data_IF_739485768479
#
_entry.id   IF_739485768479
#
_cell.length_a   1.000
_cell.length_b   1.000
_cell.length_c   1.000
_cell.angle_alpha   90.00
_cell.angle_beta   90.00
_cell.angle_gamma   90.00
#
_symmetry.space_group_name_H-M   'P 1'
#
loop_
_entity.id
_entity.type
_entity.pdbx_description
1 polymer ?
#
# COMPACT_ATOMS: atom_id res chain seq x y z
N UNK A 1 73.26 58.74 57.45
CA UNK A 1 71.70 58.49 56.93
C UNK A 1 70.89 57.95 58.31
N UNK A 2 70.03 58.94 58.30
CA UNK A 2 68.96 58.80 59.74
C UNK A 2 67.97 58.13 59.30
N UNK A 3 67.56 57.53 60.46
CA UNK A 3 66.08 56.38 60.50
C UNK A 3 66.19 55.01 59.72
N UNK A 4 67.12 54.44 60.39
CA UNK A 4 66.76 52.27 60.39
C UNK A 4 65.41 52.26 60.87
N UNK A 5 65.14 52.17 61.78
CA UNK A 5 63.90 52.41 63.09
C UNK A 5 62.48 52.56 61.73
N UNK A 6 62.09 53.22 61.08
CA UNK A 6 61.22 53.76 60.58
C UNK A 6 61.02 52.61 59.21
N UNK A 7 62.12 52.11 58.83
CA UNK A 7 62.33 51.17 57.61
C UNK A 7 61.14 49.74 58.27
N UNK A 8 61.97 49.54 59.83
CA UNK A 8 61.19 48.16 60.73
C UNK A 8 59.95 48.38 61.12
N UNK A 9 59.20 49.45 61.27
CA UNK A 9 57.68 49.73 61.86
C UNK A 9 57.06 49.59 60.26
N UNK A 10 57.60 49.63 58.97
CA UNK A 10 56.95 49.99 57.73
C UNK A 10 56.96 48.47 57.29
N UNK A 11 57.74 47.50 57.79
CA UNK A 11 57.44 46.62 57.23
C UNK A 11 56.94 45.33 58.19
N UNK A 12 56.30 46.10 59.72
CA UNK A 12 55.53 45.53 60.43
C UNK A 12 53.70 45.37 60.43
N UNK A 13 53.62 46.54 59.55
CA UNK A 13 52.33 47.14 59.30
C UNK A 13 51.58 46.76 58.43
N UNK A 14 52.49 45.63 57.23
CA UNK A 14 51.59 44.24 55.69
C UNK A 14 51.50 43.67 55.95
N UNK A 15 51.62 43.14 57.83
CA UNK A 15 51.36 41.63 58.09
C UNK A 15 49.45 41.51 58.16
N UNK A 16 48.77 41.65 57.10
CA UNK A 16 47.50 41.71 57.29
C UNK A 16 46.98 39.92 57.55
N UNK A 17 46.72 39.22 58.22
CA UNK A 17 46.60 37.72 58.82
C UNK A 17 45.29 37.36 57.54
N UNK A 18 45.77 36.80 56.16
CA UNK A 18 44.79 36.22 55.85
C UNK A 18 44.40 35.27 56.73
N UNK A 19 42.95 35.61 57.08
CA UNK A 19 41.74 34.09 57.70
C UNK A 19 41.37 34.04 56.37
N UNK A 20 42.02 32.72 56.02
CA UNK A 20 41.14 31.78 55.11
C UNK A 20 39.95 31.35 55.55
N UNK A 21 39.15 31.65 55.13
CA UNK A 21 37.97 31.56 55.33
C UNK A 21 37.52 29.63 54.94
N UNK A 22 37.29 28.96 56.11
CA UNK A 22 37.02 27.54 56.04
C UNK A 22 35.74 27.19 56.14
N UNK A 23 36.03 26.46 54.67
CA UNK A 23 34.55 25.69 54.10
C UNK A 23 33.79 25.04 54.78
N UNK A 24 32.59 25.90 55.24
CA UNK A 24 31.81 25.50 56.33
C UNK A 24 30.41 24.78 56.11
N UNK A 25 30.58 23.32 55.79
CA UNK A 25 29.00 22.83 55.12
C UNK A 25 28.23 22.82 56.40
N UNK A 26 26.80 22.82 55.49
CA UNK A 26 25.80 23.05 56.33
C UNK A 26 25.34 21.38 57.21
N UNK A 27 24.90 21.05 58.53
CA UNK A 27 24.69 19.86 58.86
C UNK A 27 23.81 19.42 58.36
N UNK A 28 22.64 20.01 57.61
CA UNK A 28 21.62 19.00 56.59
C UNK A 28 21.70 19.10 55.20
N UNK A 29 23.10 19.15 55.10
CA UNK A 29 23.66 19.15 53.30
C UNK A 29 23.12 17.34 52.89
N UNK A 30 22.50 17.70 51.90
CA UNK A 30 22.01 16.54 51.09
C UNK A 30 23.01 15.75 50.70
N UNK A 31 23.70 14.04 50.52
CA UNK A 31 24.73 14.02 50.02
C UNK A 31 24.65 13.40 48.86
N UNK A 32 23.59 13.91 47.96
CA UNK A 32 23.25 13.45 46.35
C UNK A 32 22.23 14.86 46.27
N UNK A 33 22.32 15.73 45.19
CA UNK A 33 21.84 16.01 44.54
C UNK A 33 21.29 16.21 42.74
N UNK A 34 20.39 16.24 42.44
CA UNK A 34 19.83 15.80 40.87
C UNK A 34 19.40 17.49 40.66
N UNK A 35 20.61 17.45 39.67
CA UNK A 35 20.77 19.05 39.00
C UNK A 35 18.96 18.67 38.07
N UNK A 36 18.65 20.36 38.21
CA UNK A 36 17.07 20.67 37.51
C UNK A 36 17.35 21.85 36.51
N UNK A 37 16.49 21.70 35.85
CA UNK A 37 16.76 22.76 34.84
C UNK A 37 16.20 24.30 35.34
N UNK A 38 17.60 24.80 35.21
CA UNK A 38 17.67 26.22 35.49
C UNK A 38 18.31 26.44 36.72
N UNK A 39 19.05 25.44 37.37
CA UNK A 39 19.83 25.29 39.23
C UNK A 39 21.90 26.10 37.89
N UNK A 40 21.88 26.70 38.74
CA UNK A 40 23.53 27.38 39.11
C UNK A 40 24.35 26.84 39.79
N UNK A 41 25.49 26.34 39.48
CA UNK A 41 26.55 26.14 40.38
C UNK A 41 26.73 26.71 42.16
N UNK A 42 26.17 28.51 41.56
CA UNK A 42 25.87 28.83 43.56
C UNK A 42 24.95 28.71 43.77
N UNK A 43 23.67 28.44 43.31
CA UNK A 43 22.54 27.56 43.68
C UNK A 43 22.29 26.13 44.30
N UNK A 44 23.21 25.35 43.84
CA UNK A 44 23.62 24.62 44.48
C UNK A 44 24.48 24.72 45.36
N UNK A 45 25.43 25.19 45.69
CA UNK A 45 25.94 25.27 46.44
C UNK A 45 25.66 26.00 47.60
N UNK A 46 25.00 26.93 47.58
CA UNK A 46 23.78 27.73 48.72
C UNK A 46 23.11 26.22 49.69
N UNK A 47 23.02 25.11 48.91
CA UNK A 47 22.26 24.05 49.26
C UNK A 47 23.09 23.50 50.64
N UNK A 48 24.71 23.11 50.23
CA UNK A 48 25.86 22.80 50.39
C UNK A 48 26.59 23.60 51.93
N UNK A 49 26.85 25.20 51.51
CA UNK A 49 27.81 25.69 51.91
C UNK A 49 26.97 26.67 52.64
N UNK A 50 27.24 27.51 54.61
CA UNK A 50 26.88 28.49 54.79
C UNK A 50 26.79 29.50 53.57
N UNK A 51 28.18 29.79 52.80
CA UNK A 51 28.71 31.26 52.20
C UNK A 51 28.50 30.22 50.53
N UNK A 52 27.23 30.94 50.44
CA UNK A 52 27.21 30.48 48.69
C UNK A 52 28.68 30.90 47.76
N UNK A 53 29.02 32.02 48.15
CA UNK A 53 30.26 32.43 47.55
C UNK A 53 31.58 31.26 47.29
N UNK A 54 31.49 30.79 48.36
CA UNK A 54 32.29 30.00 48.38
C UNK A 54 32.50 28.54 47.39
N UNK A 55 31.58 28.90 46.63
CA UNK A 55 30.98 27.63 45.74
C UNK A 55 32.56 27.40 44.53
N UNK A 56 33.52 28.38 44.30
CA UNK A 56 34.49 27.89 43.76
C UNK A 56 35.70 27.15 44.53
N UNK A 57 35.19 26.68 45.49
CA UNK A 57 36.65 26.25 46.11
C UNK A 57 35.74 24.49 47.12
N UNK A 58 34.86 24.65 46.57
CA UNK A 58 33.34 23.33 46.88
C UNK A 58 33.73 22.64 45.82
N UNK A 59 33.87 23.09 44.37
CA UNK A 59 33.39 22.72 43.35
C UNK A 59 35.12 23.17 42.77
N UNK A 60 36.30 22.44 42.95
CA UNK A 60 37.81 22.45 42.61
C UNK A 60 37.66 22.32 41.30
N UNK A 61 38.25 22.35 39.96
CA UNK A 61 38.94 21.95 38.75
C UNK A 61 39.05 20.60 38.75
N UNK A 62 37.96 20.03 37.78
CA UNK A 62 37.76 18.51 37.62
C UNK A 62 38.01 18.70 36.28
N UNK A 63 39.85 18.37 36.18
CA UNK A 63 40.81 18.82 35.03
C UNK A 63 40.08 17.80 33.38
N UNK A 64 38.93 16.75 33.75
CA UNK A 64 39.05 16.05 32.59
C UNK A 64 37.38 16.81 31.97
N UNK A 65 36.84 17.69 32.30
CA UNK A 65 35.71 18.50 31.71
C UNK A 65 36.18 20.04 31.01
N UNK A 66 35.94 19.74 29.40
CA UNK A 66 36.45 21.35 28.69
C UNK A 66 35.93 22.60 29.30
N UNK A 67 34.93 22.87 30.06
CA UNK A 67 34.69 23.80 31.08
C UNK A 67 33.72 23.40 32.44
N UNK A 68 35.32 23.92 33.35
CA UNK A 68 34.84 23.90 34.82
C UNK A 68 33.18 23.96 35.26
N UNK A 69 32.80 24.89 34.65
CA UNK A 69 31.17 25.42 34.99
C UNK A 69 29.84 24.86 34.35
N UNK A 70 29.81 23.88 33.52
CA UNK A 70 28.76 23.81 32.84
C UNK A 70 28.22 22.33 33.68
N UNK A 71 27.25 22.34 34.11
CA UNK A 71 26.17 21.29 34.66
C UNK A 71 25.24 21.11 33.84
N UNK A 72 24.83 20.19 33.51
CA UNK A 72 23.21 19.99 32.97
C UNK A 72 22.20 19.40 33.50
N UNK A 73 20.93 19.19 33.36
CA UNK A 73 19.79 19.01 33.88
C UNK A 73 19.58 17.92 34.22
N UNK A 74 20.00 16.50 35.57
CA UNK A 74 19.63 15.33 34.75
C UNK A 74 21.21 14.87 35.76
N UNK A 75 21.95 15.75 35.89
CA UNK A 75 23.13 14.82 36.59
C UNK A 75 23.36 14.91 38.12
N UNK A 76 23.92 13.66 38.69
CA UNK A 76 23.69 14.01 40.32
C UNK A 76 25.08 14.08 40.33
N UNK A 77 24.97 14.86 41.58
CA UNK A 77 26.10 15.81 41.91
C UNK A 77 25.79 14.98 43.28
N UNK A 78 27.39 14.53 43.86
CA UNK A 78 27.39 14.12 45.40
C UNK A 78 28.80 14.60 46.18
N UNK A 79 28.68 14.73 47.48
CA UNK A 79 29.30 15.46 48.59
C UNK A 79 30.31 14.10 48.98
N UNK A 80 31.67 14.26 48.42
CA UNK A 80 32.88 13.38 48.83
C UNK A 80 33.46 14.18 49.52
N UNK A 81 34.35 13.90 50.23
CA UNK A 81 35.31 14.26 51.37
C UNK A 81 36.95 13.69 50.65
N UNK A 82 38.20 14.65 50.07
CA UNK A 82 39.40 14.12 49.75
C UNK A 82 40.07 13.79 50.88
N UNK A 83 41.08 13.45 51.01
CA UNK A 83 42.13 12.51 51.92
C UNK A 83 42.65 13.51 52.59
N UNK A 84 42.34 14.93 52.99
CA UNK A 84 42.54 15.82 53.41
C UNK A 84 41.29 16.12 54.59
N UNK A 85 40.52 15.80 54.55
CA UNK A 85 39.55 15.66 54.98
C UNK A 85 38.20 17.38 54.35
N UNK A 86 38.73 17.94 53.63
CA UNK A 86 38.06 18.65 52.86
C UNK A 86 36.98 18.16 51.97
N UNK A 87 35.60 19.18 51.79
CA UNK A 87 34.37 18.44 50.81
C UNK A 87 34.93 18.84 49.62
N UNK A 88 34.55 17.85 48.80
CA UNK A 88 34.16 18.19 47.03
C UNK A 88 32.89 17.64 46.52
N UNK A 89 32.56 18.58 45.56
CA UNK A 89 31.08 18.14 44.74
C UNK A 89 31.48 17.77 43.61
N UNK A 90 31.51 16.01 43.70
CA UNK A 90 31.50 15.81 42.11
C UNK A 90 30.40 15.26 41.07
N UNK A 91 30.77 15.11 39.79
CA UNK A 91 29.35 14.72 39.14
C UNK A 91 29.66 13.14 39.21
N UNK A 92 28.66 12.36 40.02
CA UNK A 92 28.17 10.86 40.21
C UNK A 92 27.72 10.19 38.76
N UNK A 93 28.93 9.96 37.89
CA UNK A 93 28.30 9.10 36.17
C UNK A 93 27.85 7.98 36.98
N UNK A 94 28.12 7.66 37.77
CA UNK A 94 26.89 5.90 37.94
C UNK A 94 26.04 5.95 38.19
N UNK A 95 25.21 7.46 38.34
CA UNK A 95 23.77 7.63 38.37
C UNK A 95 22.75 7.38 36.72
N UNK A 96 22.18 6.74 36.65
CA UNK A 96 20.77 6.90 35.68
C UNK A 96 19.67 6.79 36.43
N UNK A 97 19.20 7.76 36.00
CA UNK A 97 17.77 7.80 36.33
C UNK A 97 16.95 6.37 35.45
N UNK A 98 16.52 5.78 35.68
CA UNK A 98 15.73 5.00 34.94
C UNK A 98 14.47 5.35 34.64
N UNK A 99 14.29 6.06 34.17
CA UNK A 99 12.82 6.34 33.87
C UNK A 99 12.14 5.47 32.49
N UNK A 100 11.01 4.89 32.41
CA UNK A 100 10.32 4.37 31.50
C UNK A 100 10.40 5.02 30.27
N UNK A 101 10.95 4.27 29.23
CA UNK A 101 11.58 4.42 27.92
C UNK A 101 10.82 3.37 26.76
N UNK A 102 9.47 3.97 26.09
CA UNK A 102 8.76 3.22 25.10
C UNK A 102 9.60 2.36 24.17
N UNK A 103 10.17 1.24 24.01
CA UNK A 103 10.90 0.99 23.36
C UNK A 103 10.35 1.36 21.84
N UNK A 104 10.70 1.87 21.02
CA UNK A 104 10.73 1.79 19.80
C UNK A 104 10.61 1.03 18.58
N UNK A 105 10.30 -0.15 18.90
CA UNK A 105 10.23 -1.04 17.51
C UNK A 105 9.74 -0.83 16.06
N UNK A 106 11.05 -0.75 15.20
CA UNK A 106 10.64 -0.30 13.68
C UNK A 106 9.50 -1.61 13.43
N UNK A 107 8.48 -0.86 13.20
CA UNK A 107 7.12 -1.73 12.69
C UNK A 107 7.44 -2.77 10.80
N UNK A 108 8.62 -3.93 11.58
CA UNK A 108 8.76 -4.49 10.61
C UNK A 108 10.02 -4.10 9.60
N UNK A 109 11.02 -4.97 9.36
CA UNK A 109 11.78 -5.15 8.57
C UNK A 109 11.36 -5.95 7.07
N UNK A 110 10.03 -6.20 7.12
CA UNK A 110 9.61 -6.76 6.07
C UNK A 110 9.34 -5.86 5.36
N UNK A 111 9.22 -5.52 3.73
CA UNK A 111 9.13 -4.65 3.06
C UNK A 111 7.60 -5.74 2.75
N UNK A 112 6.48 -4.56 2.95
CA UNK A 112 5.17 -5.37 2.17
C UNK A 112 5.42 -6.18 1.15
N UNK A 113 4.94 -7.07 1.23
CA UNK A 113 4.99 -8.06 0.48
C UNK A 113 4.12 -7.26 -1.02
N UNK A 114 5.29 -7.18 -1.73
CA UNK A 114 4.79 -6.84 -3.00
C UNK A 114 4.49 -7.74 -3.76
N UNK A 115 2.86 -8.07 -4.59
CA UNK A 115 2.94 -8.73 -5.25
C UNK A 115 3.63 -9.36 -6.77
N UNK A 116 4.50 -10.67 -6.92
CA UNK A 116 5.44 -10.70 -7.74
C UNK A 116 4.70 -10.80 -9.31
N UNK A 117 5.20 -9.78 -9.78
CA UNK A 117 5.21 -9.98 -11.35
C UNK A 117 4.67 -11.31 -11.93
N UNK A 118 5.36 -12.12 -12.12
CA UNK A 118 5.48 -13.19 -12.14
C UNK A 118 4.49 -14.19 -12.50
N UNK A 119 3.42 -14.02 -11.25
CA UNK A 119 2.57 -14.35 -11.12
C UNK A 119 1.20 -14.37 -12.22
N UNK A 120 1.93 -12.74 -12.38
CA UNK A 120 0.58 -12.20 -13.43
C UNK A 120 1.27 -11.79 -14.70
N UNK A 121 2.21 -12.69 -15.30
CA UNK A 121 2.98 -12.54 -16.11
C UNK A 121 1.91 -13.43 -17.38
N UNK A 122 1.28 -14.66 -17.09
CA UNK A 122 0.35 -15.10 -18.15
C UNK A 122 -0.45 -14.41 -18.66
N UNK A 123 -1.41 -13.98 -18.01
CA UNK A 123 -2.44 -13.34 -17.59
C UNK A 123 -2.12 -11.89 -18.49
N UNK A 124 -0.81 -11.04 -17.93
CA UNK A 124 -0.49 -9.96 -18.48
C UNK A 124 -0.11 -9.69 -20.40
N UNK A 125 0.01 -10.81 -20.72
CA UNK A 125 0.39 -11.17 -21.83
C UNK A 125 -0.53 -11.53 -22.87
N UNK A 126 -1.09 -10.54 -23.52
CA UNK A 126 -2.17 -10.82 -24.52
C UNK A 126 -3.56 -10.52 -24.34
N UNK A 127 -4.19 -11.09 -22.86
CA UNK A 127 -5.88 -10.53 -23.11
C UNK A 127 -6.21 -9.06 -22.33
N UNK A 128 -6.75 -8.21 -23.57
CA UNK A 128 -6.79 -6.98 -23.13
C UNK A 128 -8.55 -7.08 -23.64
N UNK A 129 -8.87 -5.79 -22.65
CA UNK A 129 -10.73 -5.70 -22.81
C UNK A 129 -10.83 -4.87 -23.50
N UNK A 130 -11.42 -4.34 -25.01
CA UNK A 130 -11.07 -3.50 -25.65
C UNK A 130 -12.88 -2.73 -26.30
N UNK A 131 -13.33 -1.68 -25.87
CA UNK A 131 -14.74 -1.20 -26.77
C UNK A 131 -15.13 -1.96 -28.23
N UNK A 132 -16.31 -1.81 -28.40
CA UNK A 132 -17.07 -1.92 -29.75
C UNK A 132 -15.95 -0.74 -30.81
N UNK A 133 -16.21 0.50 -30.41
CA UNK A 133 -15.20 1.57 -31.03
C UNK A 133 -14.14 1.46 -30.68
N UNK A 134 -13.39 1.36 -30.27
CA UNK A 134 -11.63 0.43 -30.19
C UNK A 134 -11.46 -0.56 -31.54
N UNK A 135 -11.85 -0.99 -31.16
CA UNK A 135 -12.35 -2.38 -31.95
C UNK A 135 -12.03 -2.04 -33.47
N UNK A 136 -13.09 -0.97 -33.93
CA UNK A 136 -13.46 -0.81 -35.52
C UNK A 136 -12.75 0.24 -36.06
N UNK A 137 -12.08 0.72 -35.05
CA UNK A 137 -10.69 1.43 -35.42
C UNK A 137 -9.60 0.88 -35.71
N UNK A 138 -9.41 -0.26 -35.25
CA UNK A 138 -7.85 -1.03 -35.68
C UNK A 138 -7.94 -1.61 -37.00
N UNK A 139 -7.07 -1.27 -37.48
CA UNK A 139 -6.62 -2.60 -38.70
C UNK A 139 -7.11 -3.81 -38.58
N UNK A 140 -7.43 -4.56 -39.45
CA UNK A 140 -8.03 -5.90 -39.57
C UNK A 140 -7.43 -6.23 -41.11
N UNK A 141 -7.50 -7.76 -40.69
CA UNK A 141 -7.21 -8.78 -41.77
C UNK A 141 -8.41 -8.71 -42.75
N UNK A 142 -7.63 -8.17 -44.14
CA UNK A 142 -8.74 -8.67 -45.00
C UNK A 142 -8.63 -10.03 -45.71
N UNK A 143 -7.47 -10.91 -45.86
CA UNK A 143 -7.08 -11.88 -46.61
C UNK A 143 -5.37 -12.64 -46.09
N UNK A 144 -5.54 -13.53 -47.10
CA UNK A 144 -4.04 -13.92 -46.80
C UNK A 144 -3.47 -14.41 -48.50
N UNK A 145 -2.13 -14.34 -48.23
CA UNK A 145 -1.48 -15.07 -49.74
C UNK A 145 -1.50 -16.22 -50.46
N UNK A 146 -2.41 -17.23 -49.22
CA UNK A 146 -2.50 -17.94 -49.78
C UNK A 146 -4.25 -18.69 -49.54
N UNK A 147 -5.04 -18.65 -50.79
CA UNK A 147 -6.52 -19.02 -50.28
C UNK A 147 -7.10 -20.05 -49.23
N UNK A 148 -7.00 -20.13 -48.32
CA UNK A 148 -6.93 -21.29 -47.06
C UNK A 148 -7.19 -20.70 -46.21
N UNK A 149 -8.60 -20.81 -45.55
CA UNK A 149 -9.20 -20.57 -44.24
C UNK A 149 -8.47 -20.49 -43.09
N UNK A 150 -7.46 -21.58 -43.30
CA UNK A 150 -6.82 -21.31 -42.10
C UNK A 150 -5.03 -20.79 -42.49
N UNK A 151 -4.82 -19.91 -41.82
CA UNK A 151 -3.45 -19.33 -42.20
C UNK A 151 -2.40 -19.42 -40.68
N UNK A 152 -1.09 -20.39 -41.51
CA UNK A 152 -0.47 -20.57 -40.49
C UNK A 152 1.05 -19.68 -40.36
N UNK A 153 1.88 -19.79 -39.12
CA UNK A 153 3.38 -19.56 -39.54
C UNK A 153 4.11 -19.40 -40.86
N UNK A 154 4.35 -18.30 -41.01
CA UNK A 154 4.93 -18.08 -42.21
C UNK A 154 4.20 -17.30 -43.77
N UNK A 155 2.78 -17.45 -43.25
CA UNK A 155 1.95 -16.56 -44.71
C UNK A 155 2.08 -15.68 -44.33
N UNK A 156 1.80 -14.81 -45.61
CA UNK A 156 1.43 -13.46 -45.98
C UNK A 156 -0.03 -13.35 -45.43
N UNK A 157 -0.56 -12.32 -44.76
CA UNK A 157 -1.72 -11.78 -44.49
C UNK A 157 -1.69 -9.79 -45.07
N UNK A 158 -2.65 -9.80 -45.46
CA UNK A 158 -3.07 -8.83 -46.10
C UNK A 158 -4.02 -7.37 -45.21
N UNK A 159 -3.61 -6.94 -44.56
CA UNK A 159 -3.82 -5.70 -43.78
C UNK A 159 -4.69 -4.22 -44.27
N UNK A 160 -5.94 -4.37 -44.04
CA UNK A 160 -7.04 -2.96 -44.30
C UNK A 160 -5.91 -2.02 -42.73
N UNK A 161 -5.25 -1.31 -43.13
CA UNK A 161 -4.63 -0.27 -42.07
C UNK A 161 -3.54 0.11 -42.49
N UNK A 162 -3.06 1.46 -41.84
CA UNK A 162 -1.62 1.69 -42.29
C UNK A 162 -0.68 1.30 -40.89
N UNK A 163 -0.29 0.12 -41.26
CA UNK A 163 1.12 -0.11 -40.62
C UNK A 163 2.50 -0.11 -40.39
N UNK A 164 3.21 0.53 -39.42
CA UNK A 164 4.72 1.25 -39.18
C UNK A 164 5.62 -0.15 -40.31
N UNK A 165 6.34 0.13 -40.86
CA UNK A 165 7.69 -0.74 -41.43
C UNK A 165 8.41 -1.67 -40.81
N UNK A 166 8.84 -2.88 -40.61
CA UNK A 166 9.75 -3.55 -39.59
C UNK A 166 9.30 -3.83 -38.09
N UNK A 167 8.13 -2.58 -37.87
CA UNK A 167 7.29 -2.89 -36.43
C UNK A 167 6.60 -4.40 -36.61
N UNK A 168 6.45 -5.13 -35.20
CA UNK A 168 5.84 -6.47 -34.66
C UNK A 168 4.38 -6.09 -34.35
N UNK A 169 3.35 -6.79 -34.73
CA UNK A 169 1.77 -6.69 -34.50
C UNK A 169 1.58 -8.11 -34.39
N UNK A 170 0.69 -7.83 -33.25
CA UNK A 170 -0.06 -8.92 -32.08
C UNK A 170 -1.66 -8.78 -33.06
N UNK A 171 -2.13 -10.22 -33.61
CA UNK A 171 -3.04 -10.17 -34.11
C UNK A 171 -4.19 -11.45 -33.48
N UNK A 172 -5.51 -10.17 -33.27
CA UNK A 172 -6.45 -10.65 -32.24
C UNK A 172 -8.00 -10.54 -32.77
N UNK A 173 -8.71 -11.57 -32.28
CA UNK A 173 -10.11 -11.99 -32.06
C UNK A 173 -10.97 -11.65 -31.11
N UNK A 174 -12.07 -10.60 -31.89
CA UNK A 174 -12.97 -10.49 -30.74
C UNK A 174 -13.77 -11.41 -30.34
N UNK A 175 -13.16 -11.61 -28.68
CA UNK A 175 -13.76 -12.69 -28.24
C UNK A 175 -15.35 -12.70 -27.60
N UNK A 176 -15.39 -12.93 -26.39
CA UNK A 176 -16.73 -12.97 -25.91
C UNK A 176 -17.24 -11.52 -25.09
N UNK A 177 -17.98 -10.78 -24.99
CA UNK A 177 -18.92 -9.62 -24.23
C UNK A 177 -18.21 -10.01 -23.05
N UNK A 178 -18.10 -8.66 -22.00
CA UNK A 178 -18.27 -8.43 -20.95
C UNK A 178 -19.76 -7.55 -20.74
N UNK A 179 -20.43 -8.11 -19.75
CA UNK A 179 -22.11 -7.75 -19.66
C UNK A 179 -22.05 -7.38 -18.51
N UNK A 180 -22.85 -6.01 -18.13
CA UNK A 180 -23.00 -5.76 -17.12
C UNK A 180 -24.30 -6.44 -16.44
N UNK A 181 -24.41 -7.11 -15.16
CA UNK A 181 -25.22 -7.79 -14.69
C UNK A 181 -26.41 -7.02 -14.33
N UNK A 182 -26.52 -5.66 -14.24
CA UNK A 182 -27.82 -4.78 -13.77
C UNK A 182 -27.81 -4.18 -15.24
N UNK A 183 -27.41 -4.00 -15.95
CA UNK A 183 -27.89 -2.99 -17.37
C UNK A 183 -27.96 -3.89 -18.85
N UNK A 184 -27.25 -4.84 -18.60
CA UNK A 184 -27.18 -5.95 -19.72
C UNK A 184 -26.90 -5.47 -20.70
N UNK A 185 -26.12 -4.33 -20.31
CA UNK A 185 -25.27 -3.96 -21.81
C UNK A 185 -23.81 -4.58 -22.42
N UNK A 186 -23.50 -3.94 -23.12
CA UNK A 186 -21.76 -5.14 -23.68
C UNK A 186 -21.06 -4.04 -23.13
N UNK A 187 -20.10 -3.48 -21.97
CA UNK A 187 -19.21 -2.66 -21.75
C UNK A 187 -17.75 -3.02 -22.57
N UNK A 188 -17.30 -4.08 -22.44
CA UNK A 188 -16.12 -3.95 -23.57
C UNK A 188 -16.20 -5.97 -24.31
N UNK A 189 -15.35 -6.09 -25.06
CA UNK A 189 -15.08 -7.74 -25.68
C UNK A 189 -13.71 -7.79 -25.23
N UNK A 190 -13.55 -9.64 -24.93
CA UNK A 190 -12.30 -10.00 -24.64
C UNK A 190 -11.87 -9.96 -25.90
N UNK A 191 -10.15 -9.80 -25.93
CA UNK A 191 -9.68 -9.91 -27.16
C UNK A 191 -8.50 -11.15 -26.70
N UNK A 192 -8.94 -12.10 -27.85
CA UNK A 192 -7.87 -13.31 -27.47
C UNK A 192 -6.49 -13.25 -28.54
N UNK A 193 -5.74 -13.38 -27.97
CA UNK A 193 -4.11 -13.37 -29.12
C UNK A 193 -4.41 -14.72 -30.14
N UNK A 194 -4.59 -14.02 -31.13
CA UNK A 194 -4.38 -15.42 -32.64
C UNK A 194 -3.42 -15.27 -33.14
N UNK A 195 -2.47 -14.77 -33.22
CA UNK A 195 -1.05 -14.88 -34.00
C UNK A 195 -0.18 -14.11 -33.32
N UNK A 196 1.27 -13.49 -34.38
CA UNK A 196 2.45 -12.41 -33.64
C UNK A 196 2.46 -12.46 -35.54
N UNK A 197 2.95 -11.09 -36.37
CA UNK A 197 3.70 -10.89 -37.67
C UNK A 197 4.22 -9.85 -37.55
N UNK A 198 5.13 -9.75 -38.28
CA UNK A 198 6.00 -8.29 -38.89
C UNK A 198 5.57 -7.86 -40.16
N UNK A 199 5.31 -6.79 -40.01
CA UNK A 199 5.14 -5.68 -41.25
C UNK A 199 6.27 -5.92 -42.34
N UNK A 200 6.12 -5.71 -43.46
CA UNK A 200 7.20 -6.07 -44.63
C UNK A 200 6.73 -5.04 -45.91
N UNK A 201 5.64 -4.86 -45.64
CA UNK A 201 5.28 -3.60 -46.56
C UNK A 201 4.31 -2.93 -46.23
N UNK A 202 4.21 -1.69 -46.33
CA UNK A 202 3.61 -0.74 -45.89
C UNK A 202 2.37 -0.92 -46.95
N UNK A 203 0.80 -0.24 -46.53
CA UNK A 203 0.10 -0.19 -47.42
C UNK A 203 -0.17 1.58 -47.86
N UNK A 204 -0.91 1.83 -48.95
CA UNK A 204 -1.72 2.75 -48.80
C UNK A 204 -3.21 2.96 -49.40
N UNK A 205 -3.91 3.20 -48.10
CA UNK A 205 -5.53 3.19 -48.35
C UNK A 205 -6.01 4.27 -49.29
N UNK A 206 -5.44 5.16 -49.34
CA UNK A 206 -5.99 6.18 -50.51
C UNK A 206 -6.15 5.62 -51.69
N UNK A 207 -5.29 4.54 -52.21
CA UNK A 207 -5.32 3.61 -53.68
C UNK A 207 -5.60 2.24 -53.34
N UNK A 208 -5.97 1.68 -51.82
CA UNK A 208 -6.26 0.67 -51.49
C UNK A 208 -5.62 -0.53 -51.67
N UNK A 209 -4.51 -0.34 -51.36
CA UNK A 209 -3.37 -1.17 -51.38
C UNK A 209 -3.54 -1.64 -50.01
N UNK A 210 -3.26 -2.74 -49.72
CA UNK A 210 -2.99 -3.59 -48.40
C UNK A 210 -1.89 -3.56 -47.60
N UNK A 211 -1.44 -3.06 -46.26
CA UNK A 211 -0.64 -3.89 -45.77
C UNK A 211 0.31 -5.35 -45.41
N UNK A 212 0.99 -5.36 -45.95
CA UNK A 212 1.56 -7.20 -45.31
C UNK A 212 2.64 -7.32 -44.23
N UNK A 213 2.23 -8.21 -43.99
CA UNK A 213 2.18 -8.73 -42.79
C UNK A 213 2.98 -10.15 -42.30
N UNK A 214 4.10 -10.54 -42.91
CA UNK A 214 4.52 -11.96 -42.49
C UNK A 214 4.16 -12.53 -40.82
N UNK A 215 3.64 -13.72 -40.89
CA UNK A 215 3.00 -13.98 -39.59
C UNK A 215 4.01 -15.54 -38.72
N UNK A 216 4.89 -14.57 -38.04
CA UNK A 216 6.11 -15.11 -37.09
C UNK A 216 5.60 -16.39 -36.39
N UNK A 217 4.36 -15.90 -35.00
CA UNK A 217 4.09 -16.57 -34.91
C UNK A 217 2.57 -16.94 -34.66
N UNK A 218 2.21 -18.16 -35.29
CA UNK A 218 0.41 -18.63 -34.86
C UNK A 218 0.13 -19.27 -33.75
N UNK A 219 -1.02 -19.10 -33.06
CA UNK A 219 -0.95 -19.75 -31.75
C UNK A 219 -2.81 -20.36 -31.83
N UNK A 220 -3.38 -19.85 -32.80
CA UNK A 220 -4.36 -19.56 -33.58
C UNK A 220 -4.39 -19.59 -35.18
N UNK A 221 -5.84 -20.40 -35.41
CA UNK A 221 -6.21 -20.10 -37.15
C UNK A 221 -6.38 -18.35 -37.60
N UNK A 222 -5.48 -18.03 -37.82
CA UNK A 222 -5.99 -16.32 -38.47
C UNK A 222 -7.01 -16.58 -39.85
N UNK A 223 -8.01 -15.53 -39.03
CA UNK A 223 -9.22 -15.62 -40.35
C UNK A 223 -9.58 -13.65 -40.76
N UNK A 224 -9.63 -13.47 -41.50
CA UNK A 224 -10.43 -12.72 -42.30
C UNK A 224 -11.36 -12.02 -41.02
N UNK A 225 -11.04 -10.46 -40.56
CA UNK A 225 -11.90 -10.23 -39.47
C UNK A 225 -11.24 -9.41 -38.37
N UNK A 226 -9.63 -10.45 -38.35
CA UNK A 226 -9.11 -10.55 -37.34
C UNK A 226 -8.40 -8.99 -37.02
N UNK A 227 -8.03 -8.33 -36.04
CA UNK A 227 -7.71 -7.07 -36.06
C UNK A 227 -5.96 -6.99 -35.09
N UNK A 228 -5.50 -5.85 -35.89
CA UNK A 228 -3.99 -5.91 -35.47
C UNK A 228 -4.09 -4.54 -34.44
N UNK A 229 -3.01 -4.56 -33.65
CA UNK A 229 -2.32 -4.15 -32.58
C UNK A 229 -0.76 -3.65 -32.59
N UNK A 230 0.01 -2.98 -32.47
CA UNK A 230 1.37 -2.99 -32.01
C UNK A 230 1.53 -4.07 -30.91
N UNK A 231 2.68 -4.56 -31.09
CA UNK A 231 3.24 -6.01 -30.00
C UNK A 231 3.21 -5.88 -29.34
N UNK A 232 3.78 -4.51 -28.48
CA UNK A 232 4.25 -3.70 -27.03
C UNK A 232 3.00 -3.08 -26.57
N UNK A 233 2.01 -2.85 -27.32
CA UNK A 233 0.77 -2.19 -27.06
C UNK A 233 -0.23 -2.87 -25.91
N UNK A 234 -0.19 -1.96 -24.41
CA UNK A 234 -1.17 -2.75 -23.44
C UNK A 234 -0.17 -4.12 -22.62
N UNK A 235 1.19 -3.89 -23.12
CA UNK A 235 2.32 -5.01 -22.25
C UNK A 235 2.96 -4.44 -21.30
N UNK A 236 3.59 -2.89 -21.52
CA UNK A 236 4.02 -2.39 -20.12
C UNK A 236 3.43 -2.42 -18.79
N UNK A 237 3.95 -2.43 -17.90
CA UNK A 237 3.78 -2.36 -16.37
C UNK A 237 4.66 -2.01 -15.82
N UNK A 238 4.48 -1.64 -14.40
CA UNK A 238 5.04 -0.95 -13.59
C UNK A 238 5.54 -1.95 -12.78
N UNK A 239 6.75 -1.97 -12.72
CA UNK A 239 7.59 -2.94 -12.05
C UNK A 239 7.07 -3.43 -10.49
N UNK A 240 6.30 -3.04 -9.57
CA UNK A 240 5.75 -2.69 -8.84
C UNK A 240 4.30 -1.98 -8.23
N UNK A 241 3.55 -3.14 -7.85
CA UNK A 241 1.85 -2.49 -7.45
C UNK A 241 2.03 -1.66 -6.42
N UNK A 242 1.75 -0.25 -6.00
CA UNK A 242 1.23 0.54 -4.81
C UNK A 242 -0.16 -0.60 -4.66
N UNK A 243 0.15 -1.09 -3.56
CA UNK A 243 -1.20 -1.72 -3.34
C UNK A 243 -2.29 -0.56 -2.39
N UNK A 244 -3.04 0.50 -2.70
CA UNK A 244 -3.82 1.48 -2.23
C UNK A 244 -5.55 1.08 -2.13
N UNK A 245 -6.21 1.48 -0.79
CA UNK A 245 -7.47 1.74 -1.34
C UNK A 245 -8.26 2.93 -1.64
N UNK A 246 -9.14 2.71 -2.65
CA UNK A 246 -9.46 3.86 -3.05
C UNK A 246 -10.48 4.79 -2.17
N UNK A 247 -9.90 6.49 -2.43
CA UNK A 247 -10.63 7.65 -1.54
C UNK A 247 -12.12 7.59 -1.38
N UNK A 248 -12.99 7.18 -2.69
CA UNK A 248 -14.00 6.79 -3.13
C UNK A 248 -14.57 5.97 -2.71
N UNK A 249 -16.20 5.97 -2.24
CA UNK A 249 -16.89 4.76 -2.15
C UNK A 249 -17.46 3.98 -3.53
N UNK A 250 -17.28 3.05 -3.85
CA UNK A 250 -17.20 2.12 -4.78
C UNK A 250 -18.01 0.93 -5.11
N UNK A 251 -18.93 0.71 -5.99
CA UNK A 251 -19.86 -0.04 -5.91
C UNK A 251 -19.40 -0.91 -7.13
N UNK A 252 -19.19 -1.99 -7.66
CA UNK A 252 -19.74 -2.69 -8.32
C UNK A 252 -19.43 -4.48 -8.23
N UNK A 253 -19.62 -5.27 -9.39
CA UNK A 253 -19.71 -6.70 -9.49
C UNK A 253 -18.34 -7.17 -10.74
N UNK A 254 -18.40 -8.49 -9.83
CA UNK A 254 -17.31 -9.63 -10.65
C UNK A 254 -18.47 -10.10 -11.97
N UNK A 255 -17.77 -9.76 -13.29
CA UNK A 255 -18.57 -10.47 -14.36
C UNK A 255 -18.25 -11.20 -15.14
N UNK A 256 -16.83 -11.44 -14.99
CA UNK A 256 -16.03 -12.85 -15.43
C UNK A 256 -14.74 -13.15 -14.77
N UNK A 257 -14.67 -14.11 -15.24
CA UNK A 257 -12.98 -14.58 -14.49
C UNK A 257 -12.22 -15.38 -16.05
N UNK A 258 -11.04 -14.99 -15.72
CA UNK A 258 -10.28 -16.03 -16.79
C UNK A 258 -10.12 -17.71 -16.44
N UNK A 259 -10.44 -18.26 -15.38
CA UNK A 259 -10.60 -19.33 -15.29
C UNK A 259 -11.96 -19.75 -15.45
N UNK A 260 -11.99 -20.85 -16.19
CA UNK A 260 -13.69 -21.37 -16.39
C UNK A 260 -14.47 -22.28 -15.46
N UNK A 261 -14.07 -21.87 -14.39
CA UNK A 261 -14.72 -22.92 -13.23
C UNK A 261 -15.75 -21.89 -12.73
N UNK A 262 -16.74 -22.76 -11.73
CA UNK A 262 -18.02 -21.75 -11.32
C UNK A 262 -17.56 -21.17 -9.80
N UNK A 263 -16.35 -21.78 -9.77
CA UNK A 263 -15.76 -20.58 -7.98
C UNK A 263 -14.07 -20.69 -7.84
N UNK A 264 -14.22 -19.48 -7.69
CA UNK A 264 -12.57 -18.95 -7.90
C UNK A 264 -11.74 -18.59 -6.31
N UNK A 265 -10.55 -18.51 -6.56
CA UNK A 265 -9.91 -19.02 -5.54
C UNK A 265 -8.93 -17.95 -5.23
N UNK A 266 -7.85 -17.62 -4.24
CA UNK A 266 -6.70 -16.96 -4.06
C UNK A 266 -5.74 -17.35 -5.09
N UNK A 267 -5.61 -15.92 -5.81
CA UNK A 267 -4.77 -16.17 -7.09
C UNK A 267 -5.22 -16.08 -8.50
N UNK A 268 -6.80 -16.44 -8.62
CA UNK A 268 -7.31 -16.04 -9.15
C UNK A 268 -7.84 -14.91 -9.85
N UNK A 269 -8.07 -14.47 -11.01
CA UNK A 269 -8.03 -13.42 -11.89
C UNK A 269 -9.60 -13.46 -12.56
N UNK A 270 -10.21 -12.31 -12.31
CA UNK A 270 -11.09 -12.19 -12.25
C UNK A 270 -11.56 -10.66 -13.14
N UNK A 271 -12.70 -10.13 -13.57
CA UNK A 271 -12.97 -8.98 -14.57
C UNK A 271 -14.25 -8.30 -13.97
N UNK A 272 -13.87 -6.95 -13.60
CA UNK A 272 -14.98 -6.47 -12.81
C UNK A 272 -15.62 -5.26 -13.46
N UNK A 273 -17.07 -5.57 -13.88
CA UNK A 273 -17.40 -3.90 -14.27
C UNK A 273 -17.20 -2.41 -13.84
N UNK A 274 -15.72 -2.09 -13.38
CA UNK A 274 -15.54 -1.13 -12.72
C UNK A 274 -14.47 -0.82 -13.80
N UNK A 275 -13.85 0.33 -14.15
CA UNK A 275 -13.08 1.33 -15.37
C UNK A 275 -12.25 2.45 -15.11
N UNK A 276 -12.07 2.76 -15.98
CA UNK A 276 -11.19 4.82 -15.31
C UNK A 276 -12.38 5.74 -15.04
N UNK A 277 -13.67 4.97 -15.59
CA UNK A 277 -14.75 5.94 -15.33
C UNK A 277 -15.44 6.32 -13.84
N UNK A 278 -14.96 5.27 -13.33
CA UNK A 278 -14.92 4.76 -11.94
C UNK A 278 -13.78 5.30 -11.11
N UNK A 279 -12.88 6.21 -11.53
CA UNK A 279 -11.71 6.44 -11.31
C UNK A 279 -10.95 4.97 -10.34
N UNK A 280 -10.74 3.41 -10.97
CA UNK A 280 -9.43 3.00 -10.58
C UNK A 280 -8.38 3.07 -11.50
N UNK A 281 -7.88 2.61 -10.46
CA UNK A 281 -6.27 2.51 -10.57
C UNK A 281 -5.62 1.00 -10.57
N UNK A 282 -4.82 0.39 -11.10
CA UNK A 282 -3.26 -0.69 -10.55
C UNK A 282 -3.13 -0.19 -9.45
N UNK A 283 -3.21 -1.64 -8.80
CA UNK A 283 -2.98 -1.34 -7.06
C UNK A 283 -3.80 -1.39 -6.17
N UNK A 284 -4.98 -0.67 -6.93
CA UNK A 284 -6.34 -0.42 -5.93
C UNK A 284 -7.19 -1.89 -5.18
N UNK A 285 -6.91 -1.96 -3.77
CA UNK A 285 -7.58 -3.26 -3.81
C UNK A 285 -8.95 -2.48 -2.97
N UNK A 286 -9.91 -3.43 -3.25
CA UNK A 286 -11.41 -3.97 -3.02
C UNK A 286 -11.87 -5.34 -2.53
N UNK A 287 -13.06 -4.79 -1.23
CA UNK A 287 -13.37 -6.15 -0.66
C UNK A 287 -14.55 -6.77 -1.81
N UNK A 288 -14.76 -8.00 -1.31
CA UNK A 288 -15.01 -8.87 -2.43
C UNK A 288 -16.27 -8.71 -1.01
N UNK A 289 -17.98 -8.63 -1.70
CA UNK A 289 -18.93 -9.00 -0.49
C UNK A 289 -19.61 -9.67 -1.29
N UNK A 290 -20.70 -10.84 -0.71
CA UNK A 290 -21.87 -11.72 -1.15
C UNK A 290 -22.73 -11.69 -0.86
N UNK A 291 -23.75 -10.80 -1.22
CA UNK A 291 -25.51 -11.69 -0.68
C UNK A 291 -25.94 -12.60 -0.56
N UNK A 292 -26.01 -12.90 0.97
CA UNK A 292 -26.22 -14.20 1.84
C UNK A 292 -27.58 -14.52 1.57
N UNK A 293 -28.17 -15.54 1.38
CA UNK A 293 -29.21 -16.37 0.63
C UNK A 293 -30.03 -16.15 1.51
N UNK A 294 -31.49 -15.69 0.64
CA UNK A 294 -32.84 -15.25 1.03
C UNK A 294 -33.33 -16.53 1.95
N UNK A 295 -33.94 -16.20 3.37
CA UNK A 295 -34.57 -16.85 3.71
C UNK A 295 -36.35 -16.63 3.90
N UNK A 296 -36.52 -17.87 3.56
CA UNK A 296 -38.58 -17.89 3.65
C UNK A 296 -38.78 -18.27 4.95
N UNK A 297 -39.46 -16.95 5.86
CA UNK A 297 -39.92 -17.90 6.91
C UNK A 297 -41.61 -18.03 6.87
N UNK A 298 -41.99 -19.33 6.86
CA UNK A 298 -43.21 -19.78 6.66
C UNK A 298 -43.73 -20.03 8.25
N UNK A 299 -44.97 -21.22 8.01
CA UNK A 299 -45.59 -21.79 8.98
C UNK A 299 -44.79 -23.39 9.13
N UNK A 300 -44.08 -23.65 8.46
CA UNK A 300 -43.51 -24.86 8.72
C UNK A 300 -41.86 -24.42 9.20
N UNK A 301 -41.67 -23.36 9.34
CA UNK A 301 -40.14 -22.26 9.64
C UNK A 301 -39.23 -22.23 9.14
N UNK A 302 -37.92 -21.65 8.99
CA UNK A 302 -37.56 -21.05 8.59
C UNK A 302 -36.49 -21.87 7.23
N UNK A 303 -36.33 -21.69 5.60
CA UNK A 303 -36.00 -22.14 5.05
C UNK A 303 -35.48 -21.43 3.79
N UNK A 304 -34.34 -21.71 3.80
CA UNK A 304 -33.62 -21.14 2.23
C UNK A 304 -34.50 -21.18 1.28
N UNK A 305 -34.79 -20.57 -0.10
CA UNK A 305 -35.25 -20.50 -1.13
C UNK A 305 -34.93 -21.80 -1.74
N UNK A 306 -33.35 -21.82 -1.67
CA UNK A 306 -32.16 -22.34 -2.24
C UNK A 306 -32.79 -24.29 -2.36
N UNK A 307 -33.23 -24.74 -1.09
CA UNK A 307 -33.78 -25.66 -0.11
C UNK A 307 -35.43 -26.09 -0.60
N UNK A 308 -36.24 -24.89 -1.40
CA UNK A 308 -37.04 -25.21 -2.00
C UNK A 308 -37.29 -26.33 -2.76
N UNK A 309 -38.42 -27.18 -2.71
CA UNK A 309 -38.29 -28.40 -4.04
C UNK A 309 -39.09 -27.68 -4.96
N UNK A 310 -39.13 -28.62 -6.15
CA UNK A 310 -39.22 -27.87 -7.74
C UNK A 310 -40.94 -27.49 -7.85
N UNK A 311 -41.54 -28.49 -6.84
CA UNK A 311 -43.17 -28.26 -6.92
C UNK A 311 -43.72 -26.74 -5.97
N UNK A 312 -42.72 -26.89 -4.97
CA UNK A 312 -43.03 -25.27 -4.25
C UNK A 312 -42.48 -23.97 -5.01
N UNK A 313 -41.38 -24.24 -5.81
CA UNK A 313 -41.01 -23.21 -6.85
C UNK A 313 -41.87 -22.92 -7.57
N UNK A 314 -42.22 -24.03 -8.51
CA UNK A 314 -43.44 -23.80 -9.16
C UNK A 314 -44.97 -23.56 -8.73
N UNK A 315 -45.85 -23.75 -7.16
CA UNK A 315 -46.23 -23.28 -7.13
C UNK A 315 -46.46 -21.78 -6.39
N UNK A 316 -45.35 -21.34 -6.35
CA UNK A 316 -44.96 -19.28 -5.79
C UNK A 316 -45.20 -19.08 -7.30
N UNK A 317 -44.44 -19.21 -8.20
CA UNK A 317 -44.03 -18.80 -9.64
C UNK A 317 -45.65 -18.79 -10.41
N UNK A 318 -46.29 -19.82 -9.75
CA UNK A 318 -48.17 -19.17 -10.09
C UNK A 318 -48.42 -18.50 -9.22
N UNK A 319 -48.42 -18.54 -8.38
CA UNK A 319 -49.11 -17.68 -6.98
C UNK A 319 -48.55 -16.19 -7.38
N UNK A 320 -47.54 -16.19 -7.59
CA UNK A 320 -46.51 -14.76 -7.99
C UNK A 320 -47.12 -14.02 -9.41
N UNK A 321 -47.42 -15.51 -10.55
CA UNK A 321 -48.29 -14.64 -11.65
C UNK A 321 -49.90 -14.54 -11.62
N UNK A 322 -50.33 -15.27 -10.71
CA UNK A 322 -51.84 -14.92 -10.69
C UNK A 322 -51.82 -14.00 -9.73
N UNK A 323 -51.22 -13.51 -9.09
CA UNK A 323 -51.84 -11.94 -8.61
C UNK A 323 -51.77 -12.51 -6.94
N UNK A 324 -51.68 -13.99 -6.13
CA UNK A 324 -52.26 -14.37 -4.79
C UNK A 324 -51.50 -14.04 -3.81
N UNK A 325 -52.09 -12.77 -3.09
CA UNK A 325 -51.24 -12.60 -2.11
C UNK A 325 -50.40 -13.48 -1.25
N UNK A 326 -49.30 -13.30 -1.29
CA UNK A 326 -48.63 -14.19 0.41
C UNK A 326 -49.05 -14.43 1.46
N UNK A 327 -49.54 -15.60 1.80
CA UNK A 327 -49.79 -16.06 3.39
C UNK A 327 -49.48 -14.77 3.90
N UNK A 328 -50.78 -14.27 5.32
CA UNK A 328 -49.63 -13.03 5.67
C UNK A 328 -48.65 -13.31 6.79
N UNK A 329 -48.93 -14.40 7.27
CA UNK A 329 -47.74 -15.46 7.91
C UNK A 329 -46.60 -15.58 7.47
N UNK A 330 -46.17 -15.09 6.25
CA UNK A 330 -45.17 -15.80 5.60
C UNK A 330 -44.07 -14.50 5.31
N UNK A 331 -42.88 -14.23 5.31
CA UNK A 331 -42.01 -12.68 5.54
C UNK A 331 -40.36 -13.45 4.98
N UNK A 332 -40.46 -12.77 4.04
CA UNK A 332 -39.28 -12.67 3.14
C UNK A 332 -37.86 -12.03 3.55
N UNK A 333 -36.93 -13.11 4.19
CA UNK A 333 -35.84 -12.39 5.14
C UNK A 333 -34.76 -11.89 3.84
N UNK A 334 -34.39 -10.68 3.06
CA UNK A 334 -33.28 -10.62 2.76
C UNK A 334 -32.05 -10.25 3.67
N UNK A 335 -31.14 -11.42 3.77
CA UNK A 335 -29.74 -11.53 4.76
C UNK A 335 -28.85 -10.18 4.26
N UNK A 336 -27.95 -9.73 4.88
CA UNK A 336 -26.59 -8.86 4.76
C UNK A 336 -26.09 -9.05 3.98
N UNK A 337 -25.12 -8.42 3.05
CA UNK A 337 -24.12 -8.62 2.42
C UNK A 337 -22.93 -8.65 3.63
N UNK A 338 -22.43 -10.18 3.27
CA UNK A 338 -20.96 -10.47 3.87
C UNK A 338 -19.90 -10.41 3.07
N UNK A 339 -18.86 -10.12 4.29
CA UNK A 339 -17.37 -9.90 3.39
C UNK A 339 -16.83 -11.40 3.07
N UNK A 340 -16.61 -11.91 1.82
CA UNK A 340 -16.34 -13.23 1.06
C UNK A 340 -14.54 -13.45 1.00
N UNK A 341 -13.59 -12.18 0.21
CA UNK A 341 -12.71 -11.92 0.24
C UNK A 341 -11.98 -10.64 0.27
N UNK A 342 -10.82 -10.54 -0.89
CA UNK A 342 -10.38 -9.15 -1.37
C UNK A 342 -9.08 -9.22 -2.51
N UNK A 343 -9.74 -8.38 -3.06
CA UNK A 343 -9.24 -8.28 -4.59
C UNK A 343 -7.94 -7.03 -4.49
N UNK A 344 -7.21 -7.02 -5.38
CA UNK A 344 -6.14 -6.03 -6.08
C UNK A 344 -6.45 -5.77 -7.53
N UNK A 345 -6.50 -5.05 -7.76
CA UNK A 345 -7.14 -4.67 -9.93
C UNK A 345 -5.62 -3.76 -9.53
N UNK A 346 -5.16 -4.42 -11.21
CA UNK A 346 -3.76 -4.76 -11.87
C UNK A 346 -3.57 -4.32 -13.21
N UNK A 347 -5.15 -4.49 -14.17
CA UNK A 347 -4.84 -3.64 -15.06
C UNK A 347 -6.77 -2.78 -15.62
N UNK A 348 -6.50 -1.45 -15.66
CA UNK A 348 -7.85 -0.92 -16.05
C UNK A 348 -8.08 -0.78 -17.31
N UNK A 349 -9.20 -0.85 -17.68
CA UNK A 349 -9.60 -0.27 -19.03
C UNK A 349 -10.83 0.68 -19.30
N UNK A 350 -11.21 1.44 -19.94
CA UNK A 350 -12.22 2.63 -20.11
C UNK A 350 -13.60 2.09 -18.83
N UNK A 351 -14.22 0.51 -18.95
CA UNK A 351 -15.36 0.27 -18.56
C UNK A 351 -15.14 -0.64 -17.39
N UNK A 352 -14.08 -1.46 -18.04
CA UNK A 352 -14.04 -2.96 -17.10
C UNK A 352 -12.32 -2.53 -16.42
N UNK A 353 -12.02 -3.65 -15.63
CA UNK A 353 -10.59 -3.80 -14.98
C UNK A 353 -10.19 -5.31 -14.67
N UNK A 354 -9.07 -5.75 -14.62
CA UNK A 354 -8.78 -6.55 -14.08
C UNK A 354 -8.28 -7.15 -12.75
N UNK A 355 -8.86 -7.75 -11.87
CA UNK A 355 -8.38 -7.85 -10.67
C UNK A 355 -7.59 -9.12 -10.21
N UNK A 356 -6.89 -9.30 -9.18
CA UNK A 356 -6.07 -10.75 -8.68
C UNK A 356 -7.11 -10.86 -7.43
N UNK A 357 -7.75 -11.45 -6.99
CA UNK A 357 -7.95 -12.48 -5.67
C UNK A 357 -6.60 -12.43 -5.12
N UNK A 358 -6.51 -11.11 -3.90
CA UNK A 358 -5.38 -11.61 -3.10
C UNK A 358 -5.83 -12.63 -1.47
N UNK A 359 -6.75 -12.50 -1.37
CA UNK A 359 -7.51 -13.21 -0.41
C UNK A 359 -9.05 -13.71 -0.19
N UNK A 360 -9.56 -15.26 -0.07
CA UNK A 360 -11.26 -15.42 0.14
C UNK A 360 -10.69 -16.60 1.45
N UNK A 361 -11.99 -16.12 2.03
CA UNK A 361 -12.59 -16.78 3.24
C UNK A 361 -13.54 -18.14 3.17
N UNK A 362 -14.52 -17.60 1.40
CA UNK A 362 -15.03 -18.60 0.53
C UNK A 362 -14.70 -18.36 -0.69
N UNK A 363 -15.03 -19.93 -1.66
CA UNK A 363 -14.98 -19.64 -3.01
C UNK A 363 -15.94 -18.48 -3.39
N UNK A 364 -14.96 -17.40 -4.34
CA UNK A 364 -15.89 -16.37 -5.03
C UNK A 364 -16.67 -16.73 -6.32
N UNK A 365 -17.37 -16.19 -6.57
CA UNK A 365 -18.46 -16.36 -7.99
C UNK A 365 -18.38 -15.20 -8.66
N UNK A 366 -18.96 -15.14 -9.80
CA UNK A 366 -19.88 -14.65 -10.66
C UNK A 366 -20.79 -13.80 -9.87
N UNK A 367 -21.20 -12.23 -10.20
CA UNK A 367 -21.77 -11.93 -9.74
C UNK A 367 -21.89 -11.27 -8.04
N UNK A 368 -20.81 -11.69 -7.58
CA UNK A 368 -19.77 -11.23 -6.28
C UNK A 368 -19.78 -9.62 -6.38
N UNK A 369 -20.14 -9.18 -5.54
CA UNK A 369 -19.59 -7.27 -5.13
C UNK A 369 -18.77 -7.24 -5.12
N UNK A 370 -17.86 -6.12 -5.79
CA UNK A 370 -16.09 -5.90 -5.65
C UNK A 370 -16.73 -4.36 -4.67
N UNK A 371 -16.55 -4.07 -3.61
CA UNK A 371 -17.05 -2.53 -2.72
C UNK A 371 -15.68 -1.96 -2.22
N UNK A 372 -15.61 -0.81 -2.32
CA UNK A 372 -14.67 -0.23 -0.67
C UNK A 372 -16.46 0.74 0.03
N UNK A 373 -16.41 0.24 1.06
CA UNK A 373 -17.65 1.54 1.98
C UNK A 373 -16.39 2.24 2.41
#
# INVERSE_FOLDING_TARGET
MKYPLFAAVLALSTAFPSVADVLNIKKDAPKQYVVKKGDTLWDISAIYLNKPWLWPELWQMNPQIDNPHLIYPGDALSLIYDEHGNPRLVINSGYKKLSPHGRITPKGRNAIPTLPLELLRPYLTYEQALSRKEIAEKPYILGANVNTKMNTEGHIVYVKGELKLHEAYAIYRKGKAYIDPETNKALAYKSQLVGIGRVFREGDLSQGVPSSVKVTEAKQEIRATDFLMPAMQGQTLPAYFKMQRPDEPITGNIIAATSRLREFSTMDIVVLNLGLEQNIKAGHILDIERQSPTVFDGRNGPRYEEDSNSLEKFMKKSDEFFGVEPDKNSTVWHMPKEKVGELMVFKVHEKVSYALIVKNQHPIRIGDFAVIN
#
